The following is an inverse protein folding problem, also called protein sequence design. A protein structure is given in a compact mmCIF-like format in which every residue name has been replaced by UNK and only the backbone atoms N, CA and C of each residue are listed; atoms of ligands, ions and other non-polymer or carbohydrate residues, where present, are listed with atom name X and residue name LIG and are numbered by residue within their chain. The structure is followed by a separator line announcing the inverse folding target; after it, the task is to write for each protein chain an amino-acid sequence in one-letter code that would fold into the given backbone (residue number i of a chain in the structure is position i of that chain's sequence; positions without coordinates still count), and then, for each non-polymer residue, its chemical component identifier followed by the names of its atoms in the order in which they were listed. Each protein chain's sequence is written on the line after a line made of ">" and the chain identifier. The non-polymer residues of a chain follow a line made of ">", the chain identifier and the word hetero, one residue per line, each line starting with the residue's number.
data_IF_855022785860
#
_entry.id   IF_855022785860
#
_cell.length_a   1.000
_cell.length_b   1.000
_cell.length_c   1.000
_cell.angle_alpha   90.00
_cell.angle_beta   90.00
_cell.angle_gamma   90.00
#
_symmetry.space_group_name_H-M   'P 1'
#
loop_
_entity.id
_entity.type
_entity.pdbx_description
1 polymer ?
#
# COMPACT_ATOMS: atom_id res chain seq x y z
N UNK A 1 9.60 -5.37 16.86
CA UNK A 1 9.70 -5.24 15.32
C UNK A 1 8.91 -4.17 15.20
N UNK A 2 9.71 -3.33 14.23
CA UNK A 2 8.82 -2.19 13.98
C UNK A 2 8.61 -2.48 12.28
N UNK A 3 7.31 -2.22 11.48
CA UNK A 3 7.45 -1.86 10.47
C UNK A 3 7.27 -0.81 9.73
N UNK A 4 7.77 -0.57 8.78
CA UNK A 4 7.63 0.93 8.30
C UNK A 4 6.82 0.74 6.76
N UNK A 5 5.51 1.55 7.06
CA UNK A 5 4.73 1.83 5.71
C UNK A 5 4.90 2.69 4.85
N UNK A 6 5.66 2.84 3.97
CA UNK A 6 6.09 3.46 3.03
C UNK A 6 5.00 4.26 1.54
N UNK A 7 4.39 4.98 1.71
CA UNK A 7 3.68 5.34 -0.32
C UNK A 7 4.35 5.92 -0.74
N UNK A 8 4.33 5.59 -2.18
CA UNK A 8 4.80 5.77 -3.53
C UNK A 8 4.99 7.17 -3.23
N UNK A 9 5.43 8.23 -4.31
CA UNK A 9 5.36 9.47 -4.80
C UNK A 9 4.71 9.87 -5.46
N UNK A 10 3.85 11.32 -5.74
CA UNK A 10 3.10 11.63 -6.41
C UNK A 10 3.08 10.86 -7.97
N UNK A 11 1.87 10.38 -8.36
CA UNK A 11 1.88 10.09 -9.59
C UNK A 11 1.46 11.34 -10.98
N UNK A 12 2.02 10.87 -12.06
CA UNK A 12 2.11 11.52 -13.63
C UNK A 12 0.41 11.56 -14.03
N UNK A 13 -0.31 11.60 -13.16
CA UNK A 13 -1.83 11.69 -13.60
C UNK A 13 -2.56 13.32 -12.87
N UNK A 14 -3.50 12.96 -13.81
CA UNK A 14 -4.70 14.01 -13.37
C UNK A 14 -4.96 14.02 -11.78
N UNK A 15 -5.01 14.99 -11.39
CA UNK A 15 -5.99 14.88 -9.78
C UNK A 15 -7.29 14.60 -9.59
N UNK A 16 -7.66 13.79 -8.63
CA UNK A 16 -8.89 12.75 -8.82
C UNK A 16 -8.91 11.46 -10.03
N UNK A 17 -8.10 11.23 -10.47
CA UNK A 17 -7.34 9.94 -10.96
C UNK A 17 -7.86 8.69 -10.17
N UNK A 18 -8.53 7.54 -10.77
CA UNK A 18 -8.80 6.27 -9.92
C UNK A 18 -7.82 5.27 -10.45
N UNK A 19 -6.86 4.86 -10.02
CA UNK A 19 -5.80 4.42 -9.93
C UNK A 19 -4.85 3.38 -8.95
N UNK A 20 -5.44 2.15 -9.38
CA UNK A 20 -4.90 1.11 -8.09
C UNK A 20 -4.26 0.19 -8.89
N UNK A 21 -4.56 -0.74 -9.86
CA UNK A 21 -3.36 -1.97 -10.32
C UNK A 21 -3.30 -1.06 -11.90
N UNK A 22 -3.56 -0.01 -12.50
CA UNK A 22 -3.22 1.58 -13.32
C UNK A 22 -1.77 1.21 -12.77
N UNK A 23 -0.35 0.30 -13.81
CA UNK A 23 0.95 1.06 -14.23
C UNK A 23 1.02 2.09 -14.24
N UNK A 24 1.43 3.47 -13.20
CA UNK A 24 1.42 4.45 -13.77
C UNK A 24 3.00 5.10 -13.04
N UNK A 25 3.91 5.92 -13.72
CA UNK A 25 4.96 6.55 -13.02
C UNK A 25 5.17 7.99 -12.44
N UNK A 26 5.59 7.65 -10.85
CA UNK A 26 5.59 8.87 -9.98
C UNK A 26 6.53 9.57 -10.97
N UNK A 27 6.22 10.79 -10.17
CA UNK A 27 6.88 12.22 -10.55
C UNK A 27 8.20 12.37 -9.89
N UNK A 28 9.72 12.20 -10.94
CA UNK A 28 10.58 11.77 -10.24
C UNK A 28 11.57 12.53 -9.31
N UNK A 29 11.41 13.90 -9.55
CA UNK A 29 11.80 14.83 -8.40
C UNK A 29 11.13 14.49 -7.06
N UNK A 30 10.41 14.23 -6.69
CA UNK A 30 9.10 14.02 -5.53
C UNK A 30 9.53 12.58 -5.29
N UNK A 31 9.51 11.43 -5.77
CA UNK A 31 10.55 10.11 -5.97
C UNK A 31 12.26 10.50 -5.46
N UNK A 32 13.00 11.07 -6.06
CA UNK A 32 14.05 12.02 -5.15
C UNK A 32 13.73 11.90 -4.08
N UNK A 33 13.72 13.34 -3.62
CA UNK A 33 13.12 13.48 -2.15
C UNK A 33 12.71 13.10 -1.20
N UNK A 34 11.53 11.88 -1.68
CA UNK A 34 11.16 10.84 -0.99
C UNK A 34 12.48 10.03 -0.04
N UNK A 35 13.10 9.33 -1.53
CA UNK A 35 13.94 8.21 -0.95
C UNK A 35 15.17 8.77 -0.45
N UNK A 36 15.62 10.50 -0.21
CA UNK A 36 16.69 10.77 0.34
C UNK A 36 16.05 11.30 1.92
N UNK A 37 14.66 11.22 2.34
CA UNK A 37 14.21 11.59 3.30
C UNK A 37 14.13 10.19 3.92
N UNK A 38 13.76 9.01 3.39
CA UNK A 38 13.84 7.86 3.99
C UNK A 38 15.32 7.34 4.50
N UNK A 39 16.65 7.32 3.41
CA UNK A 39 17.90 7.04 3.95
C UNK A 39 18.45 7.80 5.05
N UNK A 40 17.67 9.17 5.25
CA UNK A 40 18.63 9.47 6.16
C UNK A 40 17.57 9.07 8.16
N UNK A 41 16.77 8.52 7.56
CA UNK A 41 16.06 7.82 8.93
C UNK A 41 16.04 6.28 9.22
N UNK A 42 16.04 5.67 8.01
CA UNK A 42 15.89 4.31 8.00
C UNK A 42 17.05 3.24 8.90
N UNK A 43 17.09 2.62 9.25
CA UNK A 43 18.28 1.90 10.21
C UNK A 43 18.79 1.15 9.01
N UNK A 44 20.02 0.60 9.75
CA UNK A 44 20.82 -0.18 8.57
C UNK A 44 20.54 -1.50 8.20
N UNK A 45 20.65 -2.01 7.04
CA UNK A 45 20.48 -3.31 7.03
C UNK A 45 18.90 -4.26 6.54
N UNK A 46 17.94 -3.09 6.61
CA UNK A 46 16.65 -3.70 6.89
C UNK A 46 16.53 -3.99 5.50
N UNK A 47 15.03 -5.34 5.43
CA UNK A 47 14.50 -5.78 4.46
C UNK A 47 13.19 -4.64 3.88
N UNK A 48 13.40 -4.28 2.61
CA UNK A 48 12.54 -3.60 1.84
C UNK A 48 11.81 -4.41 0.96
N UNK A 49 10.33 -4.64 0.98
CA UNK A 49 9.24 -4.94 0.02
C UNK A 49 8.80 -4.22 -0.41
N UNK A 50 8.72 -4.57 -1.92
CA UNK A 50 8.09 -3.33 -2.72
C UNK A 50 7.32 -4.03 -3.70
N UNK A 51 6.18 -3.08 -3.83
CA UNK A 51 5.20 -3.58 -5.09
C UNK A 51 5.81 -3.83 -5.99
N UNK A 52 5.19 -4.32 -6.96
CA UNK A 52 5.73 -4.59 -8.54
C UNK A 52 5.49 -3.02 -9.14
N UNK A 53 4.64 -2.45 -9.02
CA UNK A 53 3.95 -0.87 -9.68
C UNK A 53 5.13 -0.23 -10.12
N UNK A 54 5.22 0.33 -10.97
CA UNK A 54 6.56 0.90 -11.03
C UNK A 54 6.85 2.43 -10.82
N UNK A 55 5.43 2.77 -9.70
CA UNK A 55 6.12 4.21 -9.26
C UNK A 55 6.18 3.90 -7.57
N UNK A 56 6.15 2.16 -6.65
CA UNK A 56 6.92 2.15 -6.04
C UNK A 56 8.46 1.49 -6.64
N UNK A 57 8.49 0.67 -7.74
CA UNK A 57 9.98 0.26 -7.83
C UNK A 57 10.80 1.38 -7.98
N UNK A 58 10.04 2.85 -8.97
CA UNK A 58 10.60 3.71 -8.99
C UNK A 58 11.14 4.48 -7.86
N UNK A 59 10.79 4.17 -6.53
CA UNK A 59 10.92 5.01 -5.26
C UNK A 59 12.30 3.81 -4.23
N UNK A 60 11.63 2.61 -4.59
CA UNK A 60 12.47 1.45 -4.05
C UNK A 60 14.00 1.54 -4.77
N UNK A 61 14.33 1.69 -5.69
CA UNK A 61 15.52 2.14 -6.62
C UNK A 61 16.15 3.16 -6.22
N UNK A 62 15.20 3.86 -6.03
CA UNK A 62 16.21 5.54 -5.91
C UNK A 62 17.08 5.35 -4.32
N UNK A 63 15.97 5.00 -3.51
CA UNK A 63 16.45 4.65 -2.30
C UNK A 63 17.35 2.97 -1.99
N UNK A 64 17.65 2.81 -2.73
CA UNK A 64 18.92 1.22 -2.86
C UNK A 64 19.78 2.11 -3.65
N UNK A 65 19.94 3.09 -4.02
CA UNK A 65 20.90 3.59 -4.91
C UNK A 65 21.62 4.67 -4.04
N UNK A 66 20.60 4.80 -2.72
CA UNK A 66 21.94 5.69 -1.75
C UNK A 66 22.00 4.94 -0.39
N UNK A 67 21.33 3.97 -0.59
CA UNK A 67 21.54 2.70 0.62
C UNK A 67 21.76 1.76 0.44
N UNK A 68 22.43 0.72 -0.29
CA UNK A 68 22.93 -0.52 -0.74
C UNK A 68 23.17 -1.49 0.34
N UNK A 69 22.68 -1.27 1.43
CA UNK A 69 22.60 -2.05 2.55
C UNK A 69 21.43 -2.59 2.91
N UNK A 70 20.34 -1.87 1.69
CA UNK A 70 19.01 -2.90 2.36
C UNK A 70 18.87 -3.69 1.63
N UNK A 71 18.46 -4.62 1.89
CA UNK A 71 17.91 -6.07 0.56
C UNK A 71 16.48 -5.62 0.80
N UNK A 72 16.22 -5.44 -0.83
CA UNK A 72 15.47 -5.04 -1.93
C UNK A 72 14.54 -6.52 -2.24
N UNK A 73 13.17 -6.87 -1.99
CA UNK A 73 12.97 -7.55 -3.04
C UNK A 73 11.53 -7.23 -3.40
N UNK A 74 10.91 -7.62 -4.37
CA UNK A 74 9.58 -7.07 -5.19
C UNK A 74 8.68 -8.51 -4.65
N UNK A 75 7.65 -7.55 -3.94
CA UNK A 75 6.42 -8.95 -3.47
C UNK A 75 4.67 -8.31 -4.55
N UNK A 76 4.55 -9.11 -4.71
CA UNK A 76 3.31 -8.93 -5.51
C UNK A 76 2.34 -8.77 -4.65
N UNK A 77 2.10 -9.49 -3.32
CA UNK A 77 0.79 -8.81 -2.88
C UNK A 77 0.76 -7.60 -2.19
N UNK A 78 1.75 -6.87 -2.43
CA UNK A 78 1.55 -5.49 -1.67
C UNK A 78 1.72 -4.02 -3.15
N UNK A 79 0.81 -5.05 -4.16
CA UNK A 79 0.08 -3.89 -5.39
C UNK A 79 -1.44 -3.34 -4.49
N UNK A 80 -1.22 -2.22 -5.46
CA UNK A 80 -2.83 -1.61 -4.68
C UNK A 80 -3.80 -2.45 -5.31
N UNK A 81 -5.32 -1.94 -4.80
CA UNK A 81 -6.26 -2.65 -5.03
C UNK A 81 -6.89 -2.53 -6.82
N UNK A 82 -7.04 -3.54 -7.48
CA UNK A 82 -7.57 -3.11 -8.71
C UNK A 82 -8.84 -2.91 -8.55
N UNK A 83 -9.49 -1.85 -9.30
CA UNK A 83 -10.28 -0.95 -9.02
C UNK A 83 -11.37 -1.78 -10.50
N UNK A 84 -10.97 -2.20 -11.68
CA UNK A 84 -11.51 -2.77 -12.53
C UNK A 84 -11.96 -1.46 -13.78
N UNK A 85 -13.30 -1.69 -14.15
CA UNK A 85 -13.37 -0.36 -14.93
C UNK A 85 -13.46 1.06 -14.61
N UNK A 86 -13.47 1.13 -13.54
CA UNK A 86 -12.67 2.62 -12.49
C UNK A 86 -11.55 2.90 -12.94
N UNK A 87 -10.53 2.03 -13.43
CA UNK A 87 -8.75 2.72 -13.58
C UNK A 87 -8.98 3.72 -14.74
N UNK A 88 -8.34 4.77 -14.52
CA UNK A 88 -7.82 5.60 -15.19
C UNK A 88 -9.17 6.92 -15.70
N UNK A 89 -10.30 6.48 -15.28
CA UNK A 89 -11.09 7.49 -14.64
C UNK A 89 -10.78 8.57 -13.55
N UNK A 90 -11.59 9.55 -13.88
CA UNK A 90 -12.13 10.06 -12.53
C UNK A 90 -13.02 9.58 -11.26
N UNK A 91 -12.82 9.74 -9.86
CA UNK A 91 -13.60 9.28 -9.15
C UNK A 91 -14.84 9.95 -8.97
N UNK A 92 -15.08 11.47 -9.62
CA UNK A 92 -16.05 12.26 -9.86
C UNK A 92 -16.95 11.83 -11.29
N UNK A 93 -16.49 11.22 -11.84
CA UNK A 93 -17.29 10.65 -12.89
C UNK A 93 -17.96 9.24 -12.89
N UNK A 94 -17.76 8.79 -11.68
CA UNK A 94 -18.08 7.26 -11.91
C UNK A 94 -19.34 7.46 -10.80
N UNK A 95 -20.60 6.81 -11.31
CA UNK A 95 -21.62 6.70 -11.11
C UNK A 95 -21.95 6.58 -9.60
N UNK A 96 -22.73 7.26 -8.86
CA UNK A 96 -22.61 7.07 -7.77
C UNK A 96 -23.50 6.05 -7.26
N UNK A 97 -24.35 5.52 -8.25
CA UNK A 97 -24.95 3.73 -8.11
C UNK A 97 -24.04 2.48 -7.71
N UNK A 98 -22.88 2.71 -8.46
CA UNK A 98 -21.41 2.04 -8.56
C UNK A 98 -20.93 2.19 -7.10
N UNK A 99 -20.59 3.09 -6.57
CA UNK A 99 -20.59 3.64 -4.79
C UNK A 99 -21.08 2.97 -3.91
N UNK A 100 -22.50 3.06 -4.31
CA UNK A 100 -23.98 2.89 -3.53
C UNK A 100 -23.81 1.06 -3.36
N UNK A 101 -23.53 0.25 -4.78
CA UNK A 101 -23.13 -0.51 -4.77
C UNK A 101 -22.18 -1.79 -3.87
N UNK A 102 -21.06 -1.18 -4.16
CA UNK A 102 -19.76 -1.27 -3.31
C UNK A 102 -20.19 -1.36 -2.05
N UNK A 103 -20.26 -0.01 -1.48
CA UNK A 103 -20.33 0.46 0.10
C UNK A 103 -21.86 -0.42 0.82
N UNK A 104 -22.84 -0.99 0.12
CA UNK A 104 -23.88 -1.69 0.63
C UNK A 104 -23.43 -3.68 0.36
N UNK A 105 -21.91 -3.32 0.16
CA UNK A 105 -21.33 -5.03 0.05
C UNK A 105 -19.96 -4.97 0.01
N UNK A 106 -19.32 -4.07 1.11
CA UNK A 106 -18.02 -3.48 1.22
C UNK A 106 -16.89 -4.66 1.16
N UNK A 107 -17.07 -5.76 1.42
CA UNK A 107 -16.17 -7.09 1.57
C UNK A 107 -16.08 -7.19 0.61
N UNK A 108 -16.99 -7.72 -0.16
CA UNK A 108 -17.07 -8.96 -1.41
C UNK A 108 -17.67 -8.55 -2.65
N UNK A 109 -18.31 -6.92 -3.01
CA UNK A 109 -18.48 -6.57 -4.07
C UNK A 109 -16.98 -6.24 -5.50
N UNK A 110 -16.79 -6.50 -5.79
CA UNK A 110 -15.85 -6.57 -7.40
C UNK A 110 -15.81 -5.56 -7.88
N UNK A 111 -14.82 -4.59 -7.29
CA UNK A 111 -15.17 -3.39 -7.96
C UNK A 111 -15.17 -2.68 -9.54
N UNK A 112 -15.84 -2.02 -9.72
CA UNK A 112 -15.78 -1.82 -11.39
C UNK A 112 -15.88 -2.83 -11.88
N UNK A 113 -16.48 -3.87 -11.55
CA UNK A 113 -17.42 -5.10 -12.42
C UNK A 113 -16.27 -6.25 -12.09
N UNK A 114 -15.07 -6.03 -12.59
CA UNK A 114 -14.37 -7.22 -12.15
C UNK A 114 -12.42 -6.98 -11.59
N UNK A 115 -12.49 -6.08 -10.79
CA UNK A 115 -11.59 -5.59 -9.51
C UNK A 115 -11.57 -6.40 -8.72
N UNK A 116 -10.85 -5.83 -7.52
CA UNK A 116 -10.78 -6.79 -6.31
C UNK A 116 -11.75 -6.47 -5.31
N UNK A 117 -12.33 -6.97 -4.55
CA UNK A 117 -12.86 -7.19 -3.44
C UNK A 117 -11.86 -6.99 -2.54
N UNK A 118 -12.47 -6.16 -1.18
CA UNK A 118 -11.78 -5.89 0.29
C UNK A 118 -11.36 -7.02 0.75
N UNK A 119 -12.09 -7.80 0.24
CA UNK A 119 -11.75 -9.21 1.32
C UNK A 119 -10.58 -9.91 0.36
N UNK A 120 -10.45 -9.53 -0.80
CA UNK A 120 -9.30 -10.32 -1.46
C UNK A 120 -8.17 -9.54 -1.42
N UNK A 121 -8.17 -7.94 -1.23
CA UNK A 121 -7.00 -7.76 -0.70
C UNK A 121 -6.66 -7.58 0.65
N UNK A 122 -7.51 -7.89 1.68
CA UNK A 122 -7.32 -8.01 3.07
C UNK A 122 -6.53 -9.51 2.77
N UNK A 123 -7.24 -10.30 2.35
CA UNK A 123 -6.66 -12.22 2.51
C UNK A 123 -4.95 -12.50 1.73
N UNK A 124 -4.68 -11.24 0.61
CA UNK A 124 -3.52 -11.08 0.05
C UNK A 124 -2.28 -10.50 1.60
N UNK A 125 -2.58 -9.23 1.62
CA UNK A 125 -1.58 -8.34 2.31
C UNK A 125 -1.75 -9.29 3.56
N UNK A 126 -2.55 -10.12 4.57
CA UNK A 126 -2.41 -10.88 5.46
C UNK A 126 -1.49 -11.74 5.27
N UNK A 127 -1.28 -12.32 3.91
CA UNK A 127 -0.52 -13.48 3.80
C UNK A 127 1.04 -13.31 3.69
N UNK A 128 1.32 -11.55 3.27
CA UNK A 128 2.18 -10.82 3.48
C UNK A 128 2.69 -10.59 4.97
N UNK A 129 1.70 -9.90 5.40
CA UNK A 129 2.20 -10.01 6.50
C UNK A 129 2.48 -10.75 7.87
N UNK A 130 1.92 -12.35 7.72
CA UNK A 130 1.96 -13.25 8.48
C UNK A 130 3.44 -13.56 8.12
N UNK A 131 4.06 -13.75 7.01
CA UNK A 131 5.58 -14.02 6.92
C UNK A 131 6.58 -12.78 7.51
N UNK A 132 5.86 -11.97 7.92
CA UNK A 132 6.78 -11.03 8.74
C UNK A 132 7.38 -11.57 10.18
N UNK A 133 8.68 -12.09 9.91
CA UNK A 133 8.92 -12.54 11.43
C UNK A 133 9.25 -11.22 12.28
N UNK A 134 8.40 -11.97 13.84
CA UNK A 134 8.23 -11.24 14.45
C UNK A 134 9.87 -10.38 15.15
N UNK A 135 11.30 -10.83 14.51
CA UNK A 135 12.26 -10.59 15.05
C UNK A 135 12.79 -9.53 14.60
N UNK A 136 12.86 -8.68 13.32
CA UNK A 136 13.23 -8.28 12.77
C UNK A 136 12.47 -6.93 11.91
N UNK A 137 13.01 -5.54 12.00
CA UNK A 137 12.01 -4.30 11.14
C UNK A 137 12.43 -4.62 9.81
N UNK A 138 11.08 -4.23 9.17
CA UNK A 138 11.06 -4.12 7.80
C UNK A 138 10.49 -3.09 7.07
N UNK A 139 10.46 -2.62 5.74
CA UNK A 139 9.82 -1.62 4.85
C UNK A 139 8.98 -2.39 3.60
N UNK A 140 8.19 -1.76 3.94
CA UNK A 140 7.21 -1.86 2.93
C UNK A 140 6.74 -0.73 1.92
N UNK A 141 7.30 -0.23 0.49
CA UNK A 141 7.10 0.48 -0.58
C UNK A 141 6.14 -0.08 -0.81
N UNK A 142 4.48 1.00 -0.57
CA UNK A 142 2.82 0.31 -1.30
C UNK A 142 2.31 1.82 -1.74
N UNK A 143 0.82 1.62 -1.32
CA UNK A 143 0.44 2.48 -1.81
C UNK A 143 -1.00 2.24 -0.33
N UNK A 144 -1.52 3.52 -0.68
CA UNK A 144 -2.93 3.64 0.34
C UNK A 144 -3.61 2.78 0.63
N UNK A 145 -4.31 1.74 -0.12
CA UNK A 145 -5.02 0.86 0.73
C UNK A 145 -4.71 -0.26 0.92
N UNK A 146 -3.38 -0.60 0.87
CA UNK A 146 -2.47 -1.66 1.29
C UNK A 146 -1.81 -1.16 2.96
N UNK A 147 -1.33 0.20 2.84
CA UNK A 147 -1.15 0.68 4.46
C UNK A 147 -2.26 0.52 5.26
N UNK A 148 -3.23 1.30 5.21
CA UNK A 148 -4.90 0.89 5.82
C UNK A 148 -5.16 -0.90 6.16
N UNK A 149 -4.77 -1.53 5.23
CA UNK A 149 -5.10 -3.19 5.13
C UNK A 149 -3.76 -3.49 6.47
N UNK A 150 -2.84 -3.37 6.46
CA UNK A 150 -1.72 -3.14 7.18
C UNK A 150 -1.91 -2.59 9.04
N UNK A 151 -2.58 -1.34 8.59
CA UNK A 151 -2.95 -1.12 9.96
C UNK A 151 -4.07 -1.70 10.87
N UNK A 152 -5.44 -2.39 9.92
CA UNK A 152 -5.91 -3.29 10.30
C UNK A 152 -5.77 -4.74 11.10
N UNK A 153 -4.58 -5.07 10.11
CA UNK A 153 -4.24 -6.39 11.10
C UNK A 153 -3.36 -6.38 11.82
N UNK A 154 -2.23 -5.38 11.90
CA UNK A 154 -1.70 -5.37 13.20
C UNK A 154 -2.70 -4.50 14.31
N UNK A 155 -3.88 -4.47 13.96
CA UNK A 155 -5.07 -4.44 15.20
C UNK A 155 -5.44 -6.02 15.73
N UNK A 156 -5.32 -6.29 14.34
CA UNK A 156 -6.12 -8.25 14.60
C UNK A 156 -7.07 -8.28 13.70
N UNK A 157 -7.41 -6.89 13.06
CA UNK A 157 -8.49 -6.96 12.36
C UNK A 157 -8.16 -7.87 11.23
N UNK A 158 -8.73 -8.73 10.64
CA UNK A 158 -8.32 -10.02 9.35
C UNK A 158 -9.57 -9.77 8.09
N UNK A 159 -10.90 -9.11 8.91
CA UNK A 159 -12.02 -9.20 7.80
C UNK A 159 -12.65 -7.39 8.19
N UNK A 160 -12.67 -7.28 7.01
CA UNK A 160 -13.65 -6.21 7.12
C UNK A 160 -15.17 -5.92 6.52
N UNK A 161 -16.18 -5.89 7.03
CA UNK A 161 -16.99 -6.56 6.36
C UNK A 161 -18.38 -4.85 6.20
N UNK A 162 -17.68 -3.67 6.67
CA UNK A 162 -18.04 -2.73 6.42
C UNK A 162 -17.80 -1.29 5.78
N UNK A 163 -17.76 -0.45 4.94
CA UNK A 163 -17.07 0.14 4.71
C UNK A 163 -16.52 1.88 5.81
N UNK A 164 -17.21 1.94 6.96
CA UNK A 164 -16.59 2.72 8.27
C UNK A 164 -15.52 2.28 8.64
N UNK A 165 -15.81 0.62 8.66
CA UNK A 165 -14.67 -0.01 9.32
C UNK A 165 -13.05 0.05 8.67
N UNK A 166 -13.07 0.76 7.38
CA UNK A 166 -11.82 0.94 6.36
C UNK A 166 -11.45 2.07 7.57
N UNK A 167 -9.91 2.42 7.47
CA UNK A 167 -9.23 3.79 8.15
C UNK A 167 -9.61 4.73 7.05
N UNK A 168 -9.93 5.99 7.59
CA UNK A 168 -9.89 7.32 7.03
C UNK A 168 -8.90 7.91 7.45
N UNK A 169 -8.19 7.98 7.94
CA UNK A 169 -6.93 8.39 7.92
C UNK A 169 -5.19 8.13 7.05
N UNK A 170 -4.59 8.73 6.15
CA UNK A 170 -4.09 7.85 4.81
C UNK A 170 -2.51 8.86 5.49
N UNK A 171 -1.75 8.01 4.58
CA UNK A 171 -0.22 7.90 4.63
C UNK A 171 -0.14 9.52 3.23
N UNK A 172 0.15 10.65 3.31
CA UNK A 172 0.56 11.52 1.86
C UNK A 172 1.63 10.83 1.33
N UNK A 173 1.66 10.87 -0.32
CA UNK A 173 2.26 10.34 -1.35
C UNK A 173 3.95 11.15 -0.58
N UNK A 174 5.02 10.16 -0.57
CA UNK A 174 6.34 10.43 -0.52
C UNK A 174 6.25 10.01 0.74
N UNK A 175 5.24 9.73 1.88
CA UNK A 175 5.59 10.00 3.18
C UNK A 175 5.40 8.62 3.85
N UNK A 176 5.77 8.21 5.00
CA UNK A 176 5.49 7.03 5.82
C UNK A 176 5.17 7.01 7.06
N UNK A 177 4.25 6.05 7.57
CA UNK A 177 4.05 5.61 9.01
C UNK A 177 4.73 4.39 9.32
N UNK A 178 5.30 4.16 11.09
CA UNK A 178 5.72 3.28 11.56
C UNK A 178 4.57 2.52 12.31
N UNK A 179 4.96 1.15 12.29
CA UNK A 179 4.15 0.18 13.25
C UNK A 179 4.84 -0.18 13.90
N UNK A 180 4.32 -0.76 15.16
CA UNK A 180 5.32 -1.26 16.55
C UNK A 180 4.11 -2.40 16.08
N UNK A 181 4.99 -3.68 16.08
CA UNK A 181 4.55 -5.32 16.28
C UNK A 181 5.03 -5.62 17.18
N UNK A 182 3.75 -6.47 18.10
CA UNK A 182 4.37 -7.32 19.08
C UNK A 182 4.80 -8.64 18.56
N UNK A 183 6.14 -9.65 19.07
CA UNK A 183 6.25 -10.54 18.90
C UNK A 183 5.28 -11.45 19.47
N UNK A 184 5.29 -12.72 17.87
CA UNK A 184 4.61 -13.43 18.01
C UNK A 184 4.25 -14.48 19.66
N UNK A 185 4.92 -14.21 20.05
CA UNK A 185 4.77 -15.02 21.64
C UNK A 185 3.42 -14.80 22.19
N UNK A 186 2.80 -14.14 22.37
CA UNK A 186 1.48 -13.89 23.30
C UNK A 186 0.77 -13.93 21.99
N UNK A 187 0.23 -14.87 20.81
CA UNK A 187 -0.96 -15.21 20.18
C UNK A 187 -1.33 -16.53 20.73
#
# INVERSE_FOLDING_TARGET
>A
MKLWLVRHAPVLLAPGSCYGALDVAADAAATSAAALALADVLPQGLRVSTSPLQRCEQLAHALYGLRPDLMLKTDTRLREMNFGNWEGQRWDAIAQSEFDAWTANFADHAVGGHGESVRAVMARVGQAFDELSGEADGVWITHAGIIRAAQLLAQGIRQVEHADQWPQDGVACGQWRTLALSSAANR
#
